data_IF_542482517475
#
_entry.id   IF_542482517475
#
_cell.length_a   1.000
_cell.length_b   1.000
_cell.length_c   1.000
_cell.angle_alpha   90.00
_cell.angle_beta   90.00
_cell.angle_gamma   90.00
#
_symmetry.space_group_name_H-M   'P 1'
#
loop_
_entity.id
_entity.type
_entity.pdbx_description
1 polymer ?
#
# COMPACT_ATOMS: atom_id res chain seq x y z
N UNK A 1 -14.97 8.43 -14.43
CA UNK A 1 -13.64 8.46 -13.48
C UNK A 1 -13.28 7.07 -13.04
N UNK A 2 -12.25 6.65 -13.48
CA UNK A 2 -11.63 5.35 -12.47
C UNK A 2 -10.37 5.66 -11.58
N UNK A 3 -11.07 5.60 -9.76
CA UNK A 3 -10.05 6.01 -9.16
C UNK A 3 -8.89 4.87 -8.93
N UNK A 4 -7.68 4.54 -9.71
CA UNK A 4 -6.90 3.36 -9.36
C UNK A 4 -6.87 2.85 -8.13
N UNK A 5 -6.07 4.14 -7.00
CA UNK A 5 -5.97 3.81 -5.81
C UNK A 5 -6.86 3.37 -5.03
N UNK A 6 -8.53 3.42 -5.44
CA UNK A 6 -9.46 2.97 -4.55
C UNK A 6 -9.57 0.95 -4.86
N UNK A 7 -9.08 0.91 -6.03
CA UNK A 7 -9.38 0.11 -6.84
C UNK A 7 -8.23 -1.20 -6.01
N UNK A 8 -7.31 -0.73 -6.11
CA UNK A 8 -6.37 -1.62 -5.13
C UNK A 8 -6.03 -1.95 -3.70
N UNK A 9 -7.38 -1.31 -3.07
CA UNK A 9 -7.33 -1.56 -1.39
C UNK A 9 -8.74 -2.39 -1.59
N UNK A 10 -9.57 -2.26 -2.33
CA UNK A 10 -10.57 -3.14 -2.33
C UNK A 10 -9.77 -4.59 -2.44
N UNK A 11 -9.08 -4.47 -3.75
CA UNK A 11 -8.22 -5.61 -3.95
C UNK A 11 -7.53 -6.71 -2.27
N UNK A 12 -6.52 -5.67 -1.90
CA UNK A 12 -5.88 -6.18 -0.48
C UNK A 12 -6.80 -6.22 0.10
N UNK A 13 -8.30 -6.03 0.46
CA UNK A 13 -8.86 -6.06 1.08
C UNK A 13 -9.46 -7.61 1.15
N UNK A 14 -9.30 -8.10 -0.13
CA UNK A 14 -10.34 -9.50 -0.08
C UNK A 14 -9.09 -10.50 -0.07
N UNK A 15 -7.66 -10.19 0.30
CA UNK A 15 -6.60 -11.41 0.45
C UNK A 15 -6.85 -11.72 1.57
N UNK A 16 -7.66 -11.66 2.89
CA UNK A 16 -8.45 -12.15 3.77
C UNK A 16 -9.25 -13.00 3.71
N UNK A 17 -9.95 -13.16 2.42
CA UNK A 17 -10.65 -14.63 1.95
C UNK A 17 -10.17 -15.37 1.60
N UNK A 18 -9.13 -14.81 0.18
CA UNK A 18 -8.82 -15.46 -0.91
C UNK A 18 -7.05 -14.47 -0.86
N UNK A 19 -6.28 -15.56 -0.27
CA UNK A 19 -4.80 -15.07 -0.26
C UNK A 19 -3.86 -14.88 -1.73
N UNK A 20 -3.41 -14.09 -1.77
CA UNK A 20 -2.97 -14.01 -3.49
C UNK A 20 -2.00 -14.59 -3.67
N UNK A 21 -1.26 -14.62 -4.97
CA UNK A 21 0.04 -15.55 -5.72
C UNK A 21 1.14 -14.31 -5.41
N UNK A 22 2.41 -14.66 -5.10
CA UNK A 22 3.05 -13.62 -5.27
C UNK A 22 2.99 -12.50 -6.77
N UNK A 23 2.97 -12.97 -7.68
CA UNK A 23 2.73 -12.09 -8.73
C UNK A 23 1.91 -10.92 -8.43
N UNK A 24 0.72 -11.96 -7.96
CA UNK A 24 -0.53 -10.80 -7.73
C UNK A 24 -0.32 -9.89 -6.93
N UNK A 25 0.58 -10.48 -5.49
CA UNK A 25 0.71 -8.96 -4.66
C UNK A 25 1.70 -7.70 -5.03
N UNK A 26 2.50 -8.54 -6.05
CA UNK A 26 3.83 -7.61 -6.84
C UNK A 26 3.03 -6.82 -7.30
N UNK A 27 2.03 -7.05 -8.25
CA UNK A 27 1.23 -6.23 -9.46
C UNK A 27 0.39 -5.14 -8.26
N UNK A 28 -0.27 -5.61 -7.33
CA UNK A 28 -0.90 -4.90 -6.25
C UNK A 28 -0.14 -3.52 -5.89
N UNK A 29 0.86 -4.15 -4.97
CA UNK A 29 1.70 -3.41 -4.45
C UNK A 29 2.48 -2.30 -4.79
N UNK A 30 2.80 -2.88 -6.22
CA UNK A 30 3.36 -1.67 -6.88
C UNK A 30 2.50 -0.59 -7.96
N UNK A 31 1.60 -1.00 -7.46
CA UNK A 31 0.63 0.76 -7.60
C UNK A 31 0.11 1.37 -6.31
N UNK A 32 0.96 1.06 -5.43
CA UNK A 32 1.33 2.04 -4.36
C UNK A 32 2.58 2.60 -4.53
N UNK A 33 3.46 2.20 -4.25
CA UNK A 33 4.94 2.49 -4.43
C UNK A 33 5.71 1.95 -5.47
N UNK A 34 6.80 1.96 -5.46
CA UNK A 34 7.75 1.64 -6.25
C UNK A 34 8.22 0.47 -6.22
N UNK A 35 8.36 -0.48 -7.25
CA UNK A 35 8.97 -1.82 -6.92
C UNK A 35 10.13 -2.21 -5.40
N UNK A 36 10.94 -1.34 -6.20
CA UNK A 36 12.29 -1.28 -5.48
C UNK A 36 11.30 -0.75 -3.43
N UNK A 37 10.80 0.04 -3.29
CA UNK A 37 10.26 0.66 -2.11
C UNK A 37 9.36 -0.94 -1.74
N UNK A 38 8.49 -1.43 -2.45
CA UNK A 38 7.73 -2.60 -1.88
C UNK A 38 8.67 -3.80 -1.48
N UNK A 39 10.17 -4.08 -2.40
CA UNK A 39 10.38 -5.20 -2.10
C UNK A 39 11.67 -4.90 -0.99
N UNK A 40 12.45 -3.50 -0.27
CA UNK A 40 12.66 -3.40 0.68
C UNK A 40 11.71 -3.04 2.11
N UNK A 41 10.66 -2.58 1.63
CA UNK A 41 9.20 -2.24 2.63
C UNK A 41 8.92 -3.80 3.16
N UNK A 42 8.87 -4.92 2.17
CA UNK A 42 8.74 -6.23 2.73
C UNK A 42 9.81 -7.03 3.15
N UNK A 43 10.93 -6.58 2.71
CA UNK A 43 11.91 -7.25 3.45
C UNK A 43 12.16 -6.83 4.75
N UNK A 44 12.03 -5.20 5.54
CA UNK A 44 11.71 -5.31 6.81
C UNK A 44 10.65 -5.32 7.25
N UNK A 45 9.59 -5.16 6.83
CA UNK A 45 8.19 -5.77 7.63
C UNK A 45 8.78 -7.53 8.28
N UNK A 46 9.46 -8.21 7.45
CA UNK A 46 9.89 -9.88 7.44
C UNK A 46 11.19 -9.74 8.18
N UNK A 47 12.16 -8.81 8.08
CA UNK A 47 13.30 -9.19 8.75
C UNK A 47 13.68 -10.24 8.00
N UNK A 48 13.77 -10.34 6.47
CA UNK A 48 14.13 -11.09 6.02
C UNK A 48 15.23 -10.71 4.72
N UNK A 49 16.07 -11.04 3.92
CA UNK A 49 17.00 -11.07 2.87
C UNK A 49 16.10 -10.41 1.45
N UNK A 50 16.07 -9.24 0.82
CA UNK A 50 16.03 -9.29 -0.61
C UNK A 50 15.30 -9.95 -1.22
N UNK A 51 16.45 -10.90 -1.70
CA UNK A 51 16.40 -12.05 -2.13
C UNK A 51 15.37 -13.15 -1.48
N UNK A 52 14.67 -13.34 -0.81
CA UNK A 52 13.45 -14.33 0.33
C UNK A 52 12.64 -12.88 -0.78
N UNK A 53 12.18 -12.10 -0.32
CA UNK A 53 11.27 -11.55 -0.93
C UNK A 53 10.89 -11.71 -2.39
N UNK A 54 11.82 -11.43 -3.19
CA UNK A 54 12.03 -11.50 -4.41
C UNK A 54 11.50 -12.58 -5.03
N UNK A 55 11.99 -13.70 -4.61
CA UNK A 55 11.60 -15.05 -4.84
C UNK A 55 9.96 -15.27 -4.24
N UNK A 56 9.69 -14.97 -3.24
CA UNK A 56 7.73 -14.81 -3.10
C UNK A 56 7.50 -14.48 -4.06
N UNK A 57 7.89 -12.94 -4.27
CA UNK A 57 7.16 -12.08 -5.08
C UNK A 57 6.89 -12.83 -6.59
N UNK A 58 7.72 -13.30 -7.25
CA UNK A 58 8.09 -13.91 -8.72
C UNK A 58 7.02 -15.25 -8.47
N UNK A 59 6.85 -15.88 -7.47
CA UNK A 59 5.97 -16.80 -7.37
C UNK A 59 4.36 -17.17 -8.01
N UNK A 60 3.89 -18.45 -8.34
CA UNK A 60 3.22 -18.18 -8.91
C UNK A 60 1.57 -18.97 -8.05
N UNK A 61 3.11 -19.22 -6.69
CA UNK A 61 1.87 -20.11 -5.79
C UNK A 61 1.45 -18.60 -4.65
N UNK A 62 0.33 -19.63 -3.89
CA UNK A 62 0.15 -18.44 -2.82
C UNK A 62 0.81 -18.22 -1.81
N UNK A 63 1.07 -16.75 -1.92
CA UNK A 63 2.07 -16.36 -0.60
C UNK A 63 1.67 -17.57 0.94
N UNK A 64 3.01 -17.42 1.58
CA UNK A 64 2.64 -17.92 3.20
C UNK A 64 2.22 -16.76 3.72
N UNK A 65 1.35 -17.26 5.11
CA UNK A 65 0.68 -16.20 5.65
C UNK A 65 1.72 -15.36 6.04
N UNK A 66 2.73 -15.48 7.25
CA UNK A 66 3.65 -14.05 7.16
C UNK A 66 3.63 -13.15 6.20
N UNK A 67 4.18 -13.95 4.79
CA UNK A 67 4.75 -12.73 3.92
C UNK A 67 3.18 -11.84 3.63
N UNK A 68 2.42 -12.66 3.50
CA UNK A 68 0.77 -11.79 3.39
C UNK A 68 0.19 -11.06 4.83
N UNK A 69 0.88 -11.38 5.80
CA UNK A 69 0.98 -10.44 7.09
C UNK A 69 1.79 -8.94 6.72
N UNK A 70 3.25 -9.40 6.33
CA UNK A 70 4.03 -8.16 6.10
C UNK A 70 3.09 -7.70 4.75
N UNK A 71 2.86 -7.64 4.06
CA UNK A 71 2.45 -6.84 2.84
C UNK A 71 1.01 -5.84 3.18
N UNK A 72 0.34 -6.47 4.54
CA UNK A 72 -1.05 -6.29 4.98
C UNK A 72 0.01 -4.68 5.78
N UNK A 73 1.38 -4.54 6.62
CA UNK A 73 1.76 -3.93 7.22
C UNK A 73 1.92 -3.06 6.93
N UNK A 74 2.94 -3.23 6.05
CA UNK A 74 3.24 -2.32 4.41
C UNK A 74 2.36 -1.54 4.17
N UNK A 75 1.42 -1.96 3.33
CA UNK A 75 0.20 -1.18 2.45
C UNK A 75 -0.40 -0.13 3.94
N UNK A 76 -0.73 -0.60 5.36
CA UNK A 76 -1.37 0.11 6.46
C UNK A 76 -0.20 0.92 6.75
N UNK A 77 0.83 1.01 6.50
CA UNK A 77 2.10 1.68 6.61
C UNK A 77 2.04 2.98 5.90
N UNK A 78 1.98 2.64 4.49
CA UNK A 78 1.98 3.64 3.31
C UNK A 78 0.55 4.40 3.59
N UNK A 79 -0.45 3.84 3.49
CA UNK A 79 -1.76 4.85 3.69
C UNK A 79 -0.98 5.94 4.97
N UNK A 80 -0.92 5.58 5.66
CA UNK A 80 -0.93 7.02 6.94
C UNK A 80 0.54 7.61 6.24
N UNK A 81 1.46 7.27 5.73
CA UNK A 81 2.92 8.43 5.13
C UNK A 81 2.10 8.96 3.94
N UNK A 82 1.15 8.49 3.47
CA UNK A 82 0.26 9.46 2.12
C UNK A 82 -0.68 10.27 3.30
N UNK A 83 -1.28 9.72 3.70
CA UNK A 83 -2.29 10.53 4.90
C UNK A 83 -1.85 11.60 5.59
N UNK A 84 -0.80 12.00 5.81
CA UNK A 84 -0.12 12.73 6.55
C UNK A 84 0.53 13.60 5.78
N UNK A 85 0.66 13.51 4.56
CA UNK A 85 1.57 14.35 3.54
C UNK A 85 0.69 15.12 2.51
N UNK A 86 -0.87 14.92 3.05
CA UNK A 86 -1.39 16.39 2.22
C UNK A 86 -1.46 17.27 3.07
N UNK A 87 -1.01 18.46 2.33
CA UNK A 87 -1.48 19.75 2.64
C UNK A 87 -2.89 19.95 2.58
N UNK A 88 -3.25 20.42 4.05
CA UNK A 88 -3.98 20.64 4.24
C UNK A 88 -4.83 22.00 4.26
N UNK A 89 -5.17 22.15 2.65
CA UNK A 89 -5.22 23.40 2.14
C UNK A 89 -5.78 24.70 3.19
N UNK A 90 -5.34 25.48 3.46
CA UNK A 90 -6.25 26.68 4.39
C UNK A 90 -7.37 26.69 3.90
N UNK A 91 -8.32 26.42 5.21
CA UNK A 91 -10.16 26.87 4.91
C UNK A 91 -9.98 28.20 4.22
N UNK A 92 -11.10 28.99 3.02
CA UNK A 92 -11.25 30.08 2.88
C UNK A 92 -11.48 30.89 3.77
N UNK A 93 -10.55 31.82 3.76
CA UNK A 93 -10.70 32.78 4.79
C UNK A 93 -12.22 34.12 4.93
N UNK A 94 -13.59 33.22 5.97
CA UNK A 94 -14.40 34.13 5.81
C UNK A 94 -14.44 35.54 5.74
N UNK A 95 -14.02 35.99 4.48
CA UNK A 95 -13.60 37.98 4.50
C UNK A 95 -15.20 39.04 5.44
N UNK A 96 -14.57 39.12 6.58
CA UNK A 96 -15.74 39.38 7.26
C UNK A 96 -16.05 40.71 6.77
N UNK A 97 -16.86 40.51 5.87
CA UNK A 97 -17.68 41.87 5.76
C UNK A 97 -17.93 43.22 6.74
N UNK A 98 -17.27 43.74 7.02
CA UNK A 98 -18.18 45.56 8.10
C UNK A 98 -19.01 45.90 6.58
N UNK A 99 -20.34 45.94 7.28
CA UNK A 99 -21.46 46.44 7.31
C UNK A 99 -22.50 46.45 8.12
N UNK A 100 -22.74 47.09 8.38
CA UNK A 100 -22.90 48.84 8.90
C UNK A 100 -23.51 49.26 9.99
#
# INVERSE_FOLDING_TARGET
MFHSSLDHFVDINRWRSRPPTGQQMKLTLACLASLEEVEHGLAYEMRRSLDYVRWCLNSEATVPACFLAAALRFSAGYQRAVSFSTPRHPAPATSRRLGG
#
